data_IF_277328947908
#
_entry.id   IF_277328947908
#
_cell.length_a   1.000
_cell.length_b   1.000
_cell.length_c   1.000
_cell.angle_alpha   90.00
_cell.angle_beta   90.00
_cell.angle_gamma   90.00
#
_symmetry.space_group_name_H-M   'P 1'
#
loop_
_entity.id
_entity.type
_entity.pdbx_description
1 polymer ?
#
# COMPACT_ATOMS: atom_id res chain seq x y z
N UNK A 1 30.84 21.65 -4.27
CA UNK A 1 29.54 21.62 -3.95
C UNK A 1 29.43 21.71 -2.45
N UNK A 2 28.45 22.48 -1.33
CA UNK A 2 28.21 22.46 -0.31
C UNK A 2 27.47 21.67 -0.28
N UNK A 3 27.19 20.47 0.52
CA UNK A 3 26.13 19.26 0.48
C UNK A 3 25.68 20.37 1.95
N UNK A 4 23.94 20.91 1.13
CA UNK A 4 22.96 21.68 2.04
C UNK A 4 21.90 20.29 3.00
N UNK A 5 21.44 20.40 3.98
CA UNK A 5 20.76 19.75 4.45
C UNK A 5 19.36 19.86 3.72
N UNK A 6 18.87 18.68 4.11
CA UNK A 6 17.38 18.73 2.76
C UNK A 6 17.69 18.20 1.59
N UNK A 7 18.61 17.96 0.62
CA UNK A 7 18.73 17.56 -0.47
C UNK A 7 19.09 15.90 -0.48
N UNK A 8 18.35 15.29 -1.37
CA UNK A 8 18.01 14.24 -1.68
C UNK A 8 19.40 13.89 -2.51
N UNK A 9 19.80 12.77 -2.38
CA UNK A 9 20.90 12.21 -3.50
C UNK A 9 21.18 11.09 -3.33
N UNK A 10 21.78 10.25 -4.55
CA UNK A 10 21.99 8.67 -5.01
C UNK A 10 23.67 8.67 -3.99
N UNK A 11 23.98 7.61 -3.11
CA UNK A 11 25.46 7.42 -2.69
C UNK A 11 25.08 5.43 -2.57
N UNK A 12 26.25 5.34 -1.88
CA UNK A 12 26.17 3.87 -2.30
C UNK A 12 26.59 2.84 -1.05
N UNK A 13 26.38 1.94 -0.50
CA UNK A 13 26.00 1.14 0.92
C UNK A 13 28.11 0.88 1.12
N UNK A 14 28.49 0.83 1.62
CA UNK A 14 29.52 1.02 1.60
C UNK A 14 30.08 -0.24 3.12
N UNK A 15 28.87 -0.21 4.10
CA UNK A 15 29.05 -1.21 5.00
C UNK A 15 27.71 -1.07 5.71
N UNK A 16 27.17 -2.28 6.30
CA UNK A 16 26.10 -2.36 7.04
C UNK A 16 26.65 -3.08 8.76
N UNK A 17 26.05 -2.25 9.43
CA UNK A 17 26.22 -2.46 11.12
C UNK A 17 24.74 -3.13 11.56
N UNK A 18 24.71 -3.56 13.15
CA UNK A 18 23.40 -3.79 13.15
C UNK A 18 22.58 -2.45 13.93
N UNK A 19 23.60 -1.09 13.96
CA UNK A 19 22.82 0.22 14.40
C UNK A 19 22.45 1.29 13.47
N UNK A 20 22.89 0.29 12.57
CA UNK A 20 23.07 1.63 11.16
C UNK A 20 23.55 0.91 9.35
N UNK A 21 23.61 2.08 8.60
CA UNK A 21 24.46 1.46 7.24
C UNK A 21 24.91 2.62 6.86
N UNK A 22 26.43 2.81 6.41
CA UNK A 22 27.18 3.68 5.91
C UNK A 22 26.71 3.69 4.68
N UNK A 23 26.58 5.09 3.88
CA UNK A 23 26.46 5.23 2.62
C UNK A 23 27.53 6.25 2.10
N UNK A 24 28.24 6.12 1.11
CA UNK A 24 29.18 7.30 0.70
C UNK A 24 28.54 7.92 -0.58
N UNK A 25 28.07 9.45 -0.44
CA UNK A 25 27.38 10.06 -1.38
C UNK A 25 27.95 11.12 -1.55
N UNK A 26 28.95 11.43 -2.74
CA UNK A 26 29.59 12.67 -3.56
C UNK A 26 31.04 13.06 -2.49
N UNK A 27 31.11 11.87 -2.53
CA UNK A 27 32.65 11.79 -1.55
C UNK A 27 32.86 11.67 -0.11
N UNK A 28 31.79 11.67 0.63
CA UNK A 28 31.95 11.92 2.05
C UNK A 28 31.05 10.43 2.34
N UNK A 29 30.95 10.21 3.80
CA UNK A 29 30.75 9.05 4.58
C UNK A 29 29.23 9.62 4.99
N UNK A 30 28.54 9.09 4.88
CA UNK A 30 26.99 9.19 5.78
C UNK A 30 26.85 7.84 6.70
N UNK A 31 26.49 8.40 7.71
CA UNK A 31 25.27 7.22 8.65
C UNK A 31 23.83 7.53 8.63
N UNK A 32 23.29 6.45 8.10
CA UNK A 32 21.72 6.19 8.25
C UNK A 32 21.81 4.97 9.36
N UNK A 33 20.90 5.47 10.21
CA UNK A 33 20.63 5.16 11.84
C UNK A 33 19.72 4.19 11.16
N UNK A 34 19.60 3.05 12.13
CA UNK A 34 18.36 1.85 11.90
C UNK A 34 16.66 2.59 12.25
N UNK A 35 16.65 3.51 12.79
CA UNK A 35 15.39 4.18 12.86
C UNK A 35 14.88 5.21 11.67
N UNK A 36 16.12 5.36 11.07
CA UNK A 36 16.24 6.01 9.59
C UNK A 36 15.75 5.21 8.42
N UNK A 37 16.15 3.87 8.57
CA UNK A 37 16.15 2.83 7.21
C UNK A 37 14.91 2.96 6.75
N UNK A 38 13.71 2.23 7.94
CA UNK A 38 12.41 1.73 7.76
C UNK A 38 11.42 2.36 8.48
N UNK A 39 10.31 2.61 8.39
CA UNK A 39 9.30 3.34 9.20
C UNK A 39 8.71 1.93 10.69
N UNK A 40 9.49 0.74 9.82
CA UNK A 40 8.88 -0.39 10.68
C UNK A 40 10.25 -0.94 11.39
N UNK A 41 9.84 -1.81 12.72
CA UNK A 41 11.12 -2.56 13.61
C UNK A 41 11.99 -3.21 12.08
N UNK A 42 12.81 -3.24 12.06
CA UNK A 42 14.20 -4.10 11.28
C UNK A 42 14.69 -4.81 12.15
N UNK A 43 14.72 -5.92 12.58
CA UNK A 43 15.34 -6.61 13.12
C UNK A 43 16.75 -7.39 12.65
N UNK A 44 16.85 -6.96 11.45
CA UNK A 44 17.95 -7.50 10.02
C UNK A 44 18.49 -6.26 9.63
N UNK A 45 18.98 -5.29 9.64
CA UNK A 45 19.33 -4.14 8.35
C UNK A 45 19.78 -5.25 7.23
N UNK A 46 20.45 -6.03 7.43
CA UNK A 46 21.04 -6.61 6.25
C UNK A 46 19.99 -7.40 5.21
N UNK A 47 18.84 -7.51 5.57
CA UNK A 47 18.15 -8.11 4.75
C UNK A 47 16.76 -7.00 4.16
N UNK A 48 17.06 -5.82 4.74
CA UNK A 48 16.58 -4.77 3.77
C UNK A 48 16.91 -4.07 3.39
N UNK A 49 18.45 -3.94 3.48
CA UNK A 49 19.91 -3.29 2.69
C UNK A 49 20.58 -4.37 2.12
N UNK A 50 21.12 -3.54 0.91
CA UNK A 50 22.34 -5.16 0.81
C UNK A 50 24.20 -3.54 0.55
N UNK A 51 25.12 -4.52 0.87
CA UNK A 51 26.08 -4.21 1.44
C UNK A 51 26.45 -3.76 -0.56
N UNK A 52 27.29 -2.88 -1.11
CA UNK A 52 27.53 -2.05 -2.21
C UNK A 52 26.04 -1.75 -3.11
N UNK A 53 24.89 -1.73 -2.74
CA UNK A 53 23.78 -1.35 -3.07
C UNK A 53 23.71 0.07 -3.57
N UNK A 54 22.92 0.86 -4.51
CA UNK A 54 22.92 2.02 -4.57
C UNK A 54 21.31 2.51 -4.09
N UNK A 55 21.16 3.60 -3.34
CA UNK A 55 20.08 4.03 -2.60
C UNK A 55 20.20 5.54 -2.61
N UNK A 56 18.88 5.98 -2.95
CA UNK A 56 18.27 7.24 -2.65
C UNK A 56 18.42 7.60 -1.06
N UNK A 57 19.12 8.48 -0.36
CA UNK A 57 19.19 8.98 0.90
C UNK A 57 19.32 10.57 0.91
N UNK A 58 18.46 11.12 2.03
CA UNK A 58 18.44 12.62 2.39
C UNK A 58 19.31 13.52 3.37
N UNK A 59 20.02 14.18 2.90
CA UNK A 59 21.35 15.17 4.21
C UNK A 59 20.09 15.60 4.93
N UNK A 60 20.17 14.87 6.65
CA UNK A 60 19.05 15.20 7.75
C UNK A 60 20.42 16.52 8.20
N UNK A 61 21.64 16.35 8.26
CA UNK A 61 22.37 17.21 9.01
C UNK A 61 23.98 16.40 8.62
N UNK A 62 24.61 17.94 8.50
CA UNK A 62 25.96 17.79 8.14
C UNK A 62 26.97 18.22 8.79
N UNK A 63 27.97 17.56 9.38
CA UNK A 63 28.85 17.48 10.86
C UNK A 63 30.15 18.34 10.04
N UNK A 64 30.78 19.14 10.96
CA UNK A 64 32.12 20.18 10.60
C UNK A 64 33.26 18.75 10.31
N UNK A 65 32.94 17.91 10.76
CA UNK A 65 33.95 16.95 10.82
C UNK A 65 34.24 15.80 9.88
N UNK A 66 33.16 16.30 8.25
CA UNK A 66 32.66 15.63 7.39
C UNK A 66 32.07 14.39 7.52
N UNK A 67 30.84 14.34 8.86
CA UNK A 67 30.00 13.15 8.94
C UNK A 67 28.49 14.14 8.36
N UNK A 68 28.30 12.88 7.77
CA UNK A 68 26.51 13.36 7.51
C UNK A 68 25.65 12.42 8.21
N UNK A 69 24.66 13.27 8.80
CA UNK A 69 23.69 12.19 9.28
C UNK A 69 22.34 12.09 7.83
N UNK A 70 22.20 10.73 7.34
CA UNK A 70 21.66 10.60 6.16
C UNK A 70 19.74 9.60 6.65
N UNK A 71 19.25 10.07 6.15
CA UNK A 71 17.89 8.99 6.03
C UNK A 71 17.58 8.53 5.09
N UNK A 72 17.51 7.24 4.41
CA UNK A 72 16.60 6.23 3.68
C UNK A 72 14.72 6.85 3.74
N UNK A 73 14.14 6.67 4.58
CA UNK A 73 12.66 6.83 4.53
C UNK A 73 12.25 8.48 4.51
N UNK A 74 13.04 9.36 4.50
CA UNK A 74 12.62 10.39 4.20
C UNK A 74 13.19 10.99 2.64
N UNK A 75 13.90 9.77 2.28
CA UNK A 75 14.54 10.40 0.73
C UNK A 75 13.02 9.44 -0.43
N UNK A 76 12.61 8.50 0.10
CA UNK A 76 11.68 7.82 -0.43
C UNK A 76 10.07 9.29 -0.67
N UNK A 77 9.87 9.68 -1.60
CA UNK A 77 8.97 10.32 -1.77
C UNK A 77 7.17 9.52 -1.05
N UNK A 78 6.31 10.11 -0.87
CA UNK A 78 5.25 9.43 -0.81
C UNK A 78 5.14 8.77 -2.02
N UNK A 79 4.63 7.67 -1.95
CA UNK A 79 4.16 7.09 -2.69
C UNK A 79 3.00 7.55 -3.31
N UNK A 80 3.26 8.00 -3.66
CA UNK A 80 1.71 9.06 -4.42
C UNK A 80 1.50 7.60 -4.75
N UNK A 81 0.33 6.59 -4.71
CA UNK A 81 -0.48 5.96 -5.42
C UNK A 81 -0.94 6.85 -6.72
N UNK A 82 -0.17 6.74 -7.68
CA UNK A 82 -0.70 7.27 -9.01
C UNK A 82 -1.82 6.36 -9.04
N UNK A 83 -3.33 7.13 -8.80
CA UNK A 83 -4.27 7.06 -9.86
C UNK A 83 -3.69 7.47 -11.13
N UNK A 84 -3.29 6.70 -11.67
CA UNK A 84 -3.14 6.18 -12.86
C UNK A 84 -4.50 5.41 -13.34
N UNK A 85 -5.42 6.25 -14.02
CA UNK A 85 -7.16 5.59 -14.05
C UNK A 85 -6.32 4.95 -15.22
N UNK A 86 -6.34 3.56 -15.20
CA UNK A 86 -5.91 2.93 -16.19
C UNK A 86 -7.03 2.71 -16.90
N UNK A 87 -6.95 3.39 -17.94
CA UNK A 87 -7.74 3.17 -19.55
C UNK A 87 -7.09 2.02 -19.63
N UNK A 88 -7.84 0.78 -19.40
CA UNK A 88 -7.13 -0.21 -19.53
C UNK A 88 -7.74 -1.03 -20.70
N UNK A 89 -7.16 -1.24 -21.84
CA UNK A 89 -7.78 -2.06 -23.06
C UNK A 89 -7.90 -2.72 -22.85
N UNK A 90 -9.29 -3.46 -22.55
CA UNK A 90 -9.78 -4.85 -22.94
C UNK A 90 -9.08 -5.57 -24.02
N UNK A 91 -7.95 -5.91 -24.77
CA UNK A 91 -8.17 -7.56 -25.23
C UNK A 91 -6.52 -7.93 -24.84
N UNK A 92 -6.31 -8.69 -24.10
CA UNK A 92 -6.54 -10.13 -24.01
C UNK A 92 -6.35 -11.19 -22.95
N UNK A 93 -6.54 -11.99 -22.84
CA UNK A 93 -6.85 -12.99 -22.34
C UNK A 93 -5.59 -13.55 -21.09
N UNK A 94 -6.33 -13.92 -19.59
CA UNK A 94 -5.83 -15.08 -19.21
C UNK A 94 -6.59 -14.92 -17.56
N UNK A 95 -7.42 -15.84 -17.11
CA UNK A 95 -7.34 -16.64 -16.28
C UNK A 95 -8.10 -15.25 -15.15
N UNK A 96 -9.50 -15.15 -14.63
CA UNK A 96 -10.48 -14.66 -13.47
C UNK A 96 -11.12 -15.76 -12.80
N UNK A 97 -10.95 -16.35 -11.85
CA UNK A 97 -12.16 -16.96 -11.08
C UNK A 97 -13.54 -16.12 -10.58
N UNK A 98 -14.48 -17.00 -10.52
CA UNK A 98 -15.71 -16.29 -10.58
C UNK A 98 -16.02 -15.08 -8.88
N UNK A 99 -16.22 -14.21 -9.37
CA UNK A 99 -16.39 -12.94 -8.97
C UNK A 99 -17.90 -13.22 -8.32
N UNK A 100 -18.01 -13.53 -7.77
CA UNK A 100 -19.83 -13.07 -7.27
C UNK A 100 -19.57 -11.92 -6.96
N UNK A 101 -19.75 -11.12 -8.16
CA UNK A 101 -20.55 -9.89 -8.34
C UNK A 101 -21.99 -9.54 -7.46
N UNK A 102 -21.49 -8.17 -6.88
CA UNK A 102 -22.55 -7.80 -5.53
C UNK A 102 -23.92 -7.47 -6.54
N UNK A 103 -23.94 -7.59 -7.69
CA UNK A 103 -25.81 -7.38 -8.75
C UNK A 103 -26.21 -8.86 -8.78
N UNK A 104 -25.25 -10.16 -8.38
CA UNK A 104 -26.22 -11.19 -8.83
C UNK A 104 -26.41 -11.67 -7.28
N UNK A 105 -25.78 -10.86 -5.74
CA UNK A 105 -26.27 -11.09 -4.91
C UNK A 105 -27.95 -10.48 -4.37
N UNK A 106 -27.57 -8.98 -5.26
CA UNK A 106 -28.82 -8.19 -5.33
C UNK A 106 -29.79 -8.91 -6.12
N UNK A 107 -29.99 -9.03 -6.73
CA UNK A 107 -30.76 -9.98 -8.03
C UNK A 107 -31.63 -10.79 -7.28
N UNK A 108 -30.75 -12.10 -6.55
CA UNK A 108 -31.40 -13.18 -5.83
C UNK A 108 -31.69 -12.64 -4.42
N UNK A 109 -31.27 -11.55 -3.80
CA UNK A 109 -32.03 -11.14 -2.63
C UNK A 109 -33.48 -10.24 -2.88
N UNK A 110 -33.61 -9.42 -3.97
CA UNK A 110 -34.85 -9.26 -4.59
C UNK A 110 -36.17 -9.94 -5.00
N UNK A 111 -35.42 -11.07 -5.43
CA UNK A 111 -36.13 -11.92 -5.99
C UNK A 111 -36.62 -12.96 -4.54
N UNK A 112 -36.08 -13.15 -3.54
CA UNK A 112 -36.46 -14.14 -2.55
C UNK A 112 -37.36 -13.41 -1.65
N UNK A 113 -37.11 -11.84 -1.67
CA UNK A 113 -38.31 -10.61 -1.06
C UNK A 113 -39.22 -10.87 -1.86
N UNK A 114 -39.42 -10.76 -3.57
CA UNK A 114 -40.80 -10.58 -3.96
C UNK A 114 -41.68 -12.45 -4.08
N UNK A 115 -40.94 -13.51 -3.64
CA UNK A 115 -41.58 -14.62 -3.21
C UNK A 115 -42.45 -14.65 -1.95
N UNK A 116 -41.71 -14.49 -1.03
CA UNK A 116 -42.46 -14.24 0.21
C UNK A 116 -43.38 -13.54 0.57
N UNK A 117 -43.38 -12.10 -0.40
CA UNK A 117 -44.33 -11.12 -0.14
C UNK A 117 -45.80 -11.22 -0.95
N UNK A 118 -45.44 -11.95 -1.87
CA UNK A 118 -46.90 -13.17 -2.81
C UNK A 118 -47.70 -13.81 -1.96
N UNK A 119 -46.66 -14.76 -0.90
CA UNK A 119 -47.43 -15.99 -0.24
C UNK A 119 -47.89 -15.24 1.12
N UNK A 120 -47.52 -14.34 2.19
CA UNK A 120 -48.44 -13.52 2.62
C UNK A 120 -49.45 -12.92 1.86
N UNK A 121 -49.72 -12.66 1.01
CA UNK A 121 -50.60 -11.99 0.31
C UNK A 121 -51.87 -12.62 -0.01
N UNK A 122 -50.92 -14.30 -0.61
CA UNK A 122 -52.10 -14.96 -1.20
C UNK A 122 -52.56 -15.32 0.46
N UNK A 123 -52.08 -15.93 1.37
CA UNK A 123 -52.89 -16.17 2.73
C UNK A 123 -53.61 -15.53 3.35
N UNK A 124 -53.42 -14.23 3.21
CA UNK A 124 -54.56 -12.54 3.76
C UNK A 124 -55.78 -12.84 2.93
N UNK A 125 -55.41 -13.06 1.66
CA UNK A 125 -56.88 -12.73 0.47
C UNK A 125 -57.64 -14.35 1.03
N UNK A 126 -57.49 -15.52 1.16
CA UNK A 126 -57.73 -16.88 1.51
C UNK A 126 -58.59 -16.80 2.92
N UNK A 127 -58.29 -16.24 4.02
CA UNK A 127 -58.64 -15.90 5.11
C UNK A 127 -60.15 -14.87 4.56
N UNK A 128 -59.92 -13.96 4.39
CA UNK A 128 -60.77 -12.95 4.29
C UNK A 128 -62.43 -13.42 3.27
N UNK A 129 -62.16 -14.67 2.44
CA UNK A 129 -62.76 -15.00 1.17
C UNK A 129 -63.94 -16.21 2.22
N UNK A 130 -63.18 -17.06 2.65
CA UNK A 130 -64.12 -17.93 4.06
C UNK A 130 -64.72 -17.11 4.62
N UNK A 131 -64.92 -15.49 5.25
CA UNK A 131 -65.88 -15.64 6.08
C UNK A 131 -66.90 -14.54 5.25
N UNK A 132 -67.09 -14.69 4.00
CA UNK A 132 -68.27 -14.30 3.27
C UNK A 132 -69.42 -15.18 2.90
N UNK A 133 -69.36 -16.06 3.06
CA UNK A 133 -69.79 -17.66 2.71
C UNK A 133 -70.59 -18.47 3.72
N UNK A 134 -70.99 -17.75 4.29
CA UNK A 134 -71.74 -18.41 5.95
C UNK A 134 -73.12 -17.58 5.40
#
# INVERSE_FOLDING_TARGET
>A
MTLMAGNILEGRIINITNFGAFVEVEGKTGLVHISEVADTYVKDIREHLKEDDKVKVKVISVDDKGKISLSIKQAMPPKKKSVKPADFDWNNEKKAKPKQNFEDIMSKFLKDSEERLQDVKKHQDVKQRKRKSI
#
